data_IF_665315290833
#
_entry.id   IF_665315290833
#
_cell.length_a   1.000
_cell.length_b   1.000
_cell.length_c   1.000
_cell.angle_alpha   90.00
_cell.angle_beta   90.00
_cell.angle_gamma   90.00
#
_symmetry.space_group_name_H-M   'P 1'
#
loop_
_entity.id
_entity.type
_entity.pdbx_description
1 polymer ?
#
# COMPACT_ATOMS: atom_id res chain seq x y z
N UNK A 1 10.52 -9.07 -0.81
CA UNK A 1 10.04 -7.83 -0.17
C UNK A 1 10.15 -7.48 1.47
N UNK A 2 11.10 -6.24 1.52
CA UNK A 2 11.55 -6.35 2.64
C UNK A 2 10.46 -4.72 2.78
N UNK A 3 9.35 -4.84 3.51
CA UNK A 3 8.68 -3.72 4.12
C UNK A 3 8.73 -3.00 5.38
N UNK A 4 9.57 -1.60 5.89
CA UNK A 4 9.27 -1.06 6.77
C UNK A 4 8.11 -0.30 7.24
N UNK A 5 7.50 -0.58 8.03
CA UNK A 5 6.16 0.59 8.80
C UNK A 5 7.20 1.53 9.63
N UNK A 6 6.74 2.68 9.60
CA UNK A 6 7.62 3.74 10.35
C UNK A 6 5.84 4.31 11.30
N UNK A 7 6.02 3.96 12.44
CA UNK A 7 5.13 4.80 12.73
C UNK A 7 5.20 6.31 13.16
N UNK A 8 4.15 6.96 12.85
CA UNK A 8 4.01 8.58 12.57
C UNK A 8 5.05 8.83 11.90
N UNK A 9 5.06 8.51 10.47
CA UNK A 9 6.14 9.00 9.40
C UNK A 9 5.88 10.53 9.55
N UNK A 10 7.25 11.64 9.18
CA UNK A 10 7.50 12.76 8.87
C UNK A 10 6.91 12.99 7.50
N UNK A 11 5.91 12.39 6.67
CA UNK A 11 5.76 12.53 5.27
C UNK A 11 4.56 11.26 4.63
N UNK A 12 3.76 11.69 3.85
CA UNK A 12 3.11 10.45 3.38
C UNK A 12 3.77 10.15 2.02
N UNK A 13 3.63 8.81 1.97
CA UNK A 13 4.25 7.87 0.70
C UNK A 13 2.89 7.78 -0.56
N UNK A 14 3.22 7.87 -1.34
CA UNK A 14 2.49 7.70 -2.82
C UNK A 14 3.13 6.22 -3.41
N UNK A 15 2.48 5.20 -3.16
CA UNK A 15 3.12 3.74 -4.29
C UNK A 15 2.34 4.72 -5.55
N UNK A 16 3.69 4.20 -6.09
CA UNK A 16 2.74 4.74 -7.89
C UNK A 16 3.50 2.93 -8.71
N UNK A 17 3.20 3.47 -9.56
CA UNK A 17 3.37 2.27 -10.97
C UNK A 17 5.05 1.32 -10.74
N UNK A 18 5.83 1.83 -10.76
CA UNK A 18 7.31 1.51 -10.35
C UNK A 18 7.05 0.08 -9.49
N UNK A 19 6.41 0.15 -8.18
CA UNK A 19 6.24 -0.80 -7.41
C UNK A 19 4.82 -1.85 -7.45
N UNK A 20 4.24 -1.26 -8.39
CA UNK A 20 3.50 -2.51 -9.05
C UNK A 20 3.95 -3.53 -10.31
N UNK A 21 5.51 -2.97 -10.60
CA UNK A 21 6.13 -3.89 -11.47
C UNK A 21 6.45 -4.91 -11.31
N UNK A 22 7.33 -5.04 -9.83
CA UNK A 22 7.66 -5.93 -8.99
C UNK A 22 6.90 -6.82 -8.33
N UNK A 23 6.01 -6.09 -7.64
CA UNK A 23 5.04 -7.14 -6.91
C UNK A 23 3.17 -6.82 -7.40
N UNK A 24 2.86 -7.54 -6.88
CA UNK A 24 1.08 -7.68 -7.75
C UNK A 24 0.50 -6.48 -6.31
N UNK A 25 -0.35 -5.84 -7.12
CA UNK A 25 -0.89 -4.51 -5.66
C UNK A 25 -2.35 -5.04 -6.08
N UNK A 26 -3.20 -5.08 -5.13
CA UNK A 26 -4.49 -5.53 -5.43
C UNK A 26 -5.22 -4.23 -4.47
N UNK A 27 -6.01 -3.08 -4.66
CA UNK A 27 -6.92 -2.08 -3.91
C UNK A 27 -8.05 -2.41 -3.73
N UNK A 28 -8.40 -2.41 -2.72
CA UNK A 28 -9.89 -2.79 -2.11
C UNK A 28 -10.44 -1.32 -1.78
N UNK A 29 -11.28 -1.07 -2.06
CA UNK A 29 -12.37 -0.37 -1.57
C UNK A 29 -13.08 -0.57 -0.49
N UNK A 30 -14.05 -0.14 0.64
CA UNK A 30 -14.67 -0.45 1.35
C UNK A 30 -16.26 0.74 1.38
N UNK A 31 -17.44 -0.27 1.62
CA UNK A 31 -18.60 1.43 1.86
C UNK A 31 -18.29 2.12 2.62
N UNK A 32 -17.61 1.75 3.55
CA UNK A 32 -17.66 2.96 4.98
C UNK A 32 -16.21 3.92 4.48
N UNK A 33 -15.81 4.23 3.01
CA UNK A 33 -15.02 5.00 2.19
C UNK A 33 -13.23 4.50 3.08
N UNK A 34 -13.42 3.72 3.52
CA UNK A 34 -11.51 2.83 3.93
C UNK A 34 -11.27 2.44 2.99
N UNK A 35 -10.16 2.12 2.29
CA UNK A 35 -9.43 1.70 1.48
C UNK A 35 -7.89 1.02 1.91
N UNK A 36 -7.83 -0.03 1.66
CA UNK A 36 -6.61 -0.64 2.25
C UNK A 36 -5.76 -1.22 0.65
N UNK A 37 -4.95 -1.35 0.11
CA UNK A 37 -3.67 -2.16 -0.61
C UNK A 37 -3.08 -3.24 -0.07
N UNK A 38 -3.14 -4.51 -0.55
CA UNK A 38 -2.59 -5.68 -0.59
C UNK A 38 -1.41 -6.01 -1.48
N UNK A 39 -0.10 -6.07 -1.39
CA UNK A 39 0.79 -6.23 -1.48
C UNK A 39 1.04 -7.59 -1.84
N UNK A 40 1.58 -8.55 -3.04
CA UNK A 40 1.58 -9.73 -2.90
C UNK A 40 3.33 -9.84 -3.67
N UNK A 41 4.13 -10.45 -3.09
CA UNK A 41 5.37 -10.39 -3.81
C UNK A 41 5.51 -11.86 -4.50
N UNK A 42 5.35 -11.85 -5.98
CA UNK A 42 5.31 -13.17 -6.97
C UNK A 42 6.55 -13.81 -6.64
N UNK A 43 7.45 -13.79 -6.16
CA UNK A 43 8.94 -14.78 -5.70
C UNK A 43 8.78 -15.31 -4.17
N UNK A 44 8.08 -14.63 -3.45
CA UNK A 44 8.13 -15.18 -2.42
C UNK A 44 6.88 -15.60 -1.35
N UNK A 45 5.92 -15.31 -2.55
CA UNK A 45 4.43 -15.69 -2.34
C UNK A 45 3.84 -14.73 -0.57
N UNK A 46 5.11 -13.81 -0.31
CA UNK A 46 4.92 -12.88 1.20
C UNK A 46 3.82 -11.96 0.66
N UNK A 47 2.79 -11.95 1.62
CA UNK A 47 1.57 -11.06 1.05
C UNK A 47 1.60 -9.90 2.79
N UNK A 48 1.00 -8.93 1.94
CA UNK A 48 1.12 -7.87 3.01
C UNK A 48 -0.28 -7.17 2.75
N UNK A 49 -0.90 -6.61 3.92
CA UNK A 49 -2.05 -5.66 3.53
C UNK A 49 -1.94 -4.48 4.34
N UNK A 50 -1.91 -2.95 3.78
CA UNK A 50 -2.12 -1.50 4.35
C UNK A 50 -3.12 -1.02 4.17
N UNK A 51 -3.79 -0.11 5.35
CA UNK A 51 -4.50 0.37 5.66
C UNK A 51 -3.92 2.00 4.40
N UNK A 52 -4.66 2.71 3.61
CA UNK A 52 -4.63 4.06 3.40
C UNK A 52 -5.22 4.95 3.56
N UNK A 53 -4.80 6.32 3.48
CA UNK A 53 -5.53 7.77 4.26
C UNK A 53 -5.71 8.44 2.82
N UNK A 54 -7.26 9.01 3.27
CA UNK A 54 -7.59 10.39 2.17
C UNK A 54 -5.91 11.15 1.80
N UNK A 55 -6.25 11.20 0.72
CA UNK A 55 -4.42 12.78 0.69
C UNK A 55 -5.37 13.77 0.87
N UNK A 56 -4.65 14.28 1.50
CA UNK A 56 -4.89 16.08 1.72
C UNK A 56 -4.89 16.82 0.56
N UNK A 57 -6.35 17.68 0.50
CA UNK A 57 -6.44 18.73 -0.57
C UNK A 57 -4.72 19.70 -0.79
N UNK A 58 -4.43 19.82 -1.80
CA UNK A 58 -3.25 20.78 -2.59
C UNK A 58 -3.45 22.20 -1.49
#
# INVERSE_FOLDING_TARGET
LQVHIVDSPAYNVLLGQPFEVLTQAQTQSFLSGDQHITLTDPNTERIITIPTVPREPP
#
